data_IF_533163408138
#
_entry.id   IF_533163408138
#
_cell.length_a   1.000
_cell.length_b   1.000
_cell.length_c   1.000
_cell.angle_alpha   90.00
_cell.angle_beta   90.00
_cell.angle_gamma   90.00
#
_symmetry.space_group_name_H-M   'P 1'
#
loop_
_entity.id
_entity.type
_entity.pdbx_description
1 polymer ?
#
# COMPACT_ATOMS: atom_id res chain seq x y z
N UNK A 1 -8.32 8.59 -11.87
CA UNK A 1 -7.53 7.65 -11.59
C UNK A 1 -6.25 7.82 -11.96
N UNK A 2 -5.44 8.07 -11.08
CA UNK A 2 -3.80 8.62 -11.17
C UNK A 2 -2.59 7.63 -10.02
N UNK A 3 -2.18 7.48 -10.40
CA UNK A 3 -1.07 6.92 -9.46
C UNK A 3 0.27 7.41 -9.13
N UNK A 4 0.88 7.77 -8.31
CA UNK A 4 2.25 8.33 -8.22
C UNK A 4 3.40 8.01 -7.47
N UNK A 5 4.44 8.10 -8.02
CA UNK A 5 5.70 7.76 -6.94
C UNK A 5 5.90 8.85 -5.81
N UNK A 6 5.89 9.37 -4.69
CA UNK A 6 6.15 10.15 -4.19
C UNK A 6 7.60 10.41 -3.53
N UNK A 7 8.11 8.95 -3.00
CA UNK A 7 9.37 9.11 -2.75
C UNK A 7 9.75 7.45 -3.08
N UNK A 8 10.88 7.40 -3.41
CA UNK A 8 11.77 6.06 -3.43
C UNK A 8 13.41 6.22 -3.02
N UNK A 9 13.49 6.06 -1.95
CA UNK A 9 14.57 5.49 -1.06
C UNK A 9 15.14 4.23 -1.02
N UNK A 10 16.21 4.34 -0.41
CA UNK A 10 17.08 2.97 -0.06
C UNK A 10 15.98 1.90 0.61
N UNK A 11 15.36 3.16 1.78
CA UNK A 11 14.98 2.33 2.61
C UNK A 11 13.31 2.19 2.65
N UNK A 12 12.68 3.03 2.18
CA UNK A 12 11.16 3.11 2.00
C UNK A 12 10.72 3.86 0.45
N UNK A 13 9.76 3.15 -0.16
CA UNK A 13 8.67 3.44 -1.20
C UNK A 13 7.77 3.88 -0.87
N UNK A 14 6.98 4.91 -1.51
CA UNK A 14 6.51 5.76 -0.64
C UNK A 14 5.01 6.28 -1.98
N UNK A 15 4.04 5.87 -1.90
CA UNK A 15 3.18 6.09 -3.49
C UNK A 15 2.29 6.33 -3.04
N UNK A 16 1.20 7.28 -4.06
CA UNK A 16 -0.09 7.78 -4.17
C UNK A 16 -1.23 6.92 -4.63
N UNK A 17 -2.47 6.22 -4.53
CA UNK A 17 -2.87 6.26 -5.61
C UNK A 17 -4.20 7.08 -5.51
N UNK A 18 -5.22 7.07 -6.30
CA UNK A 18 -6.36 8.11 -6.82
C UNK A 18 -7.16 7.24 -8.01
N UNK A 19 -8.75 6.73 -6.97
CA UNK A 19 -9.59 6.37 -7.41
C UNK A 19 -9.05 5.12 -8.67
N UNK A 20 -8.31 4.24 -8.85
CA UNK A 20 -7.51 3.23 -9.67
C UNK A 20 -8.37 1.80 -9.09
N UNK A 21 -9.57 1.92 -10.44
CA UNK A 21 -9.76 0.12 -9.76
C UNK A 21 -8.93 -1.34 -9.45
N UNK A 22 -7.73 -0.92 -9.47
CA UNK A 22 -6.71 -2.16 -8.96
C UNK A 22 -5.37 -1.62 -9.44
N UNK A 23 -4.82 -1.50 -8.43
CA UNK A 23 -3.32 -1.49 -8.32
C UNK A 23 -2.41 -2.23 -7.57
N UNK A 24 -1.16 -2.40 -8.63
CA UNK A 24 -0.22 -3.70 -7.48
C UNK A 24 1.22 -2.69 -7.96
N UNK A 25 1.72 -2.96 -6.34
CA UNK A 25 3.36 -2.92 -6.11
C UNK A 25 4.10 -3.93 -6.40
N UNK A 26 4.97 -3.89 -7.71
CA UNK A 26 5.91 -5.08 -7.55
C UNK A 26 7.50 -5.14 -6.63
N UNK A 27 8.13 -5.36 -6.00
CA UNK A 27 9.15 -5.58 -5.96
C UNK A 27 9.94 -4.93 -6.67
N UNK A 28 10.03 -4.92 -8.04
CA UNK A 28 10.72 -4.69 -9.45
C UNK A 28 9.98 -3.15 -9.57
N UNK A 29 9.02 -2.84 -8.75
CA UNK A 29 8.61 -1.44 -9.03
C UNK A 29 9.41 -0.28 -8.49
N UNK A 30 10.02 -1.10 -6.77
CA UNK A 30 10.37 -0.17 -5.84
C UNK A 30 11.83 -0.50 -5.96
N UNK A 31 12.74 -0.91 -6.84
CA UNK A 31 13.96 -0.89 -7.34
C UNK A 31 14.83 0.24 -7.92
N UNK A 32 15.86 0.58 -6.70
CA UNK A 32 16.68 1.78 -6.99
C UNK A 32 17.96 1.44 -7.29
N UNK A 33 18.53 2.16 -7.90
CA UNK A 33 20.15 2.05 -8.29
C UNK A 33 20.31 0.67 -8.50
N UNK A 34 19.79 0.13 -9.45
CA UNK A 34 19.99 -1.44 -9.58
C UNK A 34 19.78 -2.39 -8.26
N UNK A 35 19.21 -2.11 -7.31
CA UNK A 35 19.06 -2.55 -5.77
C UNK A 35 17.76 -3.41 -6.20
N UNK A 36 17.00 -4.66 -6.36
CA UNK A 36 15.71 -4.94 -5.93
C UNK A 36 15.46 -4.89 -4.53
N UNK A 37 14.76 -4.77 -3.86
CA UNK A 37 14.37 -5.49 -2.67
C UNK A 37 13.94 -6.36 -2.62
N UNK A 38 14.57 -7.23 -1.49
CA UNK A 38 13.74 -8.93 -1.51
C UNK A 38 12.45 -8.82 -0.97
N UNK A 39 11.78 -7.88 -0.40
CA UNK A 39 10.59 -8.04 0.07
C UNK A 39 10.20 -6.53 0.82
N UNK A 40 9.05 -6.04 1.17
CA UNK A 40 8.43 -5.14 1.14
C UNK A 40 7.20 -5.12 3.02
N UNK A 41 7.03 -4.47 3.64
CA UNK A 41 6.50 -4.29 4.28
C UNK A 41 5.74 -3.14 4.21
N UNK A 42 4.44 -2.35 4.92
CA UNK A 42 3.89 -2.09 5.23
C UNK A 42 3.92 -1.01 6.44
N UNK A 43 4.50 0.18 6.49
CA UNK A 43 4.81 1.07 7.25
C UNK A 43 3.80 1.70 7.97
N UNK A 44 2.87 2.37 7.23
CA UNK A 44 2.36 3.43 7.00
C UNK A 44 1.61 3.64 6.17
N UNK A 45 0.30 4.57 6.39
CA UNK A 45 -0.91 4.98 5.57
C UNK A 45 -1.73 6.02 6.24
N UNK A 46 -2.20 6.42 4.48
CA UNK A 46 -3.55 7.51 4.95
C UNK A 46 -3.98 7.24 4.06
N UNK A 47 -5.34 7.51 4.52
CA UNK A 47 -6.49 7.18 3.50
C UNK A 47 -7.70 7.86 3.66
N UNK A 48 -8.41 8.54 2.82
CA UNK A 48 -9.56 9.04 2.24
C UNK A 48 -10.35 8.50 1.53
N UNK A 49 -11.85 8.22 1.49
CA UNK A 49 -12.61 7.62 0.76
C UNK A 49 -14.08 8.28 1.23
N UNK A 50 -14.93 8.29 -0.02
CA UNK A 50 -16.83 8.08 0.09
C UNK A 50 -17.30 7.34 1.99
N UNK A 51 -18.22 7.64 2.30
CA UNK A 51 -18.72 6.94 3.61
C UNK A 51 -19.23 6.22 2.86
N UNK A 52 -19.89 5.07 3.90
CA UNK A 52 -21.09 3.98 3.44
C UNK A 52 -20.31 2.39 3.15
N UNK A 53 -20.34 1.70 2.77
CA UNK A 53 -19.86 0.46 3.35
C UNK A 53 -18.67 -0.10 2.11
N UNK A 54 -18.65 1.16 1.25
CA UNK A 54 -17.14 1.20 0.62
C UNK A 54 -15.64 0.44 1.53
N UNK A 55 -14.47 -0.04 0.84
CA UNK A 55 -13.73 -0.39 1.67
C UNK A 55 -12.77 -0.81 0.73
N UNK A 56 -11.10 -0.17 1.30
CA UNK A 56 -10.03 -1.04 -0.01
C UNK A 56 -9.31 -2.12 0.80
N UNK A 57 -9.26 -2.97 -0.16
CA UNK A 57 -8.40 -4.19 0.44
C UNK A 57 -6.84 -4.27 0.21
N UNK A 58 -6.50 -4.01 0.97
CA UNK A 58 -5.11 -4.59 0.63
C UNK A 58 -4.27 -6.06 0.94
N UNK A 59 -4.11 -6.43 -0.17
CA UNK A 59 -3.36 -7.71 -0.54
C UNK A 59 -2.17 -8.45 -0.14
N UNK A 60 -1.86 -9.05 -0.18
CA UNK A 60 -0.01 -9.87 -0.34
C UNK A 60 -0.36 -11.43 -0.36
N UNK A 61 0.45 -11.81 -1.15
CA UNK A 61 1.02 -13.18 -1.76
C UNK A 61 -0.86 -14.01 -1.83
N UNK A 62 -1.32 -13.21 -2.41
CA UNK A 62 -2.95 -13.79 -2.69
C UNK A 62 -4.02 -13.56 -1.35
N UNK A 63 -3.61 -12.97 -0.25
CA UNK A 63 -4.00 -13.35 1.20
C UNK A 63 -4.62 -11.62 1.64
N UNK A 64 -5.71 -11.44 1.58
CA UNK A 64 -6.35 -9.89 1.79
C UNK A 64 -5.32 -9.64 3.64
N UNK A 65 -4.66 -8.71 3.66
CA UNK A 65 -4.43 -8.87 5.34
C UNK A 65 -4.87 -7.03 5.75
N UNK A 66 -4.71 -6.38 5.11
CA UNK A 66 -6.37 -4.82 5.55
C UNK A 66 -7.18 -4.68 4.75
N UNK A 67 -8.03 -4.36 5.91
CA UNK A 67 -9.11 -3.35 4.97
C UNK A 67 -9.38 -2.17 5.55
N UNK A 68 -9.35 -1.64 4.71
CA UNK A 68 -9.25 -0.10 5.52
C UNK A 68 -10.97 0.65 4.77
N UNK A 69 -11.32 1.19 6.02
CA UNK A 69 -13.07 1.66 6.24
C UNK A 69 -12.88 2.97 7.29
N UNK A 70 -13.20 4.05 5.54
CA UNK A 70 -13.59 5.35 6.07
C UNK A 70 -12.27 6.23 5.77
N UNK A 71 -12.08 7.22 6.50
CA UNK A 71 -10.83 8.59 6.49
C UNK A 71 -9.88 7.93 7.75
N UNK A 72 -8.74 7.79 7.34
CA UNK A 72 -7.60 7.61 8.63
C UNK A 72 -6.25 7.52 8.02
N UNK A 73 -5.47 7.72 9.56
CA UNK A 73 -3.97 8.02 9.06
C UNK A 73 -3.65 6.93 10.35
N UNK A 74 -2.71 6.02 9.58
CA UNK A 74 -2.50 5.18 10.55
C UNK A 74 -0.69 4.94 10.12
N UNK A 75 0.20 4.66 11.68
CA UNK A 75 1.55 4.69 11.49
C UNK A 75 1.70 2.96 12.19
N UNK A 76 2.00 2.06 11.65
CA UNK A 76 1.68 0.67 12.18
C UNK A 76 3.02 0.63 12.89
N UNK A 77 4.24 0.90 12.71
CA UNK A 77 4.97 1.20 13.93
C UNK A 77 4.65 1.87 14.76
N UNK A 78 4.28 3.07 15.55
CA UNK A 78 3.39 3.85 16.05
C UNK A 78 3.03 2.73 17.00
N UNK A 79 2.08 1.47 16.58
CA UNK A 79 1.36 1.07 17.61
C UNK A 79 1.54 -0.57 17.23
N UNK A 80 3.10 -0.49 17.12
CA UNK A 80 3.67 -1.93 17.73
C UNK A 80 3.20 -3.00 16.72
N UNK A 81 2.36 -2.47 15.58
CA UNK A 81 2.41 -3.82 14.89
C UNK A 81 2.51 -3.91 13.85
N UNK A 82 3.43 -4.93 12.97
CA UNK A 82 4.07 -5.65 11.72
C UNK A 82 3.03 -6.25 10.88
N UNK A 83 3.60 -6.21 9.83
CA UNK A 83 3.33 -7.17 8.48
C UNK A 83 4.47 -7.87 8.03
N UNK A 84 5.55 -7.78 8.70
CA UNK A 84 6.87 -8.57 8.63
C UNK A 84 6.87 -9.61 7.75
N UNK A 85 5.99 -10.53 8.53
CA UNK A 85 4.97 -12.18 7.62
C UNK A 85 5.14 -12.18 6.44
N UNK A 86 4.03 -10.84 5.62
CA UNK A 86 3.67 -10.75 4.76
C UNK A 86 4.89 -10.12 3.22
N UNK A 87 6.18 -9.96 3.86
CA UNK A 87 6.96 -8.81 3.10
C UNK A 87 7.43 -9.54 2.17
N UNK A 88 7.32 -10.73 1.70
CA UNK A 88 7.81 -11.46 0.55
C UNK A 88 7.27 -11.44 -1.32
N UNK A 89 6.12 -10.43 -0.95
CA UNK A 89 5.43 -10.48 -2.21
C UNK A 89 5.26 -8.68 -2.63
N UNK A 90 4.58 -8.60 -3.90
CA UNK A 90 3.67 -7.46 -3.88
C UNK A 90 2.51 -6.80 -2.80
N UNK A 91 2.19 -5.98 -3.32
CA UNK A 91 1.35 -5.21 -2.75
C UNK A 91 0.03 -4.45 -3.31
N UNK A 92 -1.06 -5.22 -3.29
CA UNK A 92 -2.51 -5.50 -4.54
C UNK A 92 -3.54 -4.22 -3.64
N UNK A 93 -3.57 -3.59 -3.88
CA UNK A 93 -4.77 -2.53 -3.67
C UNK A 93 -5.84 -2.63 -4.22
N UNK A 94 -7.15 -3.16 -3.87
CA UNK A 94 -8.31 -3.71 -4.77
C UNK A 94 -9.74 -3.06 -3.71
N UNK A 95 -10.14 -2.05 -4.76
CA UNK A 95 -11.45 -1.44 -3.51
C UNK A 95 -12.61 -2.13 -3.78
N UNK A 96 -13.50 -2.23 -3.06
CA UNK A 96 -14.62 -2.99 -2.69
C UNK A 96 -15.40 -2.70 -3.76
N UNK A 97 -15.54 -1.58 -4.97
CA UNK A 97 -15.99 -1.70 -6.18
C UNK A 97 -15.58 -0.91 -6.75
N UNK A 98 -15.83 -0.93 -8.28
CA UNK A 98 -14.94 -0.43 -9.34
C UNK A 98 -14.78 1.18 -9.54
N UNK A 99 -16.07 1.62 -9.01
CA UNK A 99 -16.36 3.15 -8.97
C UNK A 99 -16.40 3.74 -7.79
N UNK A 100 -15.69 3.03 -7.00
CA UNK A 100 -15.20 3.62 -5.52
C UNK A 100 -14.11 4.64 -5.79
N UNK A 101 -14.25 5.98 -4.56
CA UNK A 101 -13.74 7.21 -4.56
C UNK A 101 -12.58 7.16 -3.29
N UNK A 102 -11.50 7.38 -3.75
CA UNK A 102 -10.32 7.00 -2.29
C UNK A 102 -9.26 7.88 -3.38
N UNK A 103 -8.90 8.54 -1.89
CA UNK A 103 -7.22 8.89 -2.26
C UNK A 103 -6.61 7.65 -1.50
N UNK A 104 -5.47 6.94 -1.33
CA UNK A 104 -4.61 6.27 -0.85
C UNK A 104 -2.73 6.57 -0.56
N UNK A 105 -2.47 6.99 0.20
CA UNK A 105 -1.04 7.48 0.52
C UNK A 105 -0.34 6.24 1.82
N UNK A 106 0.60 5.56 0.67
CA UNK A 106 1.11 4.14 1.54
C UNK A 106 2.65 4.39 1.40
N UNK A 107 3.14 3.95 3.04
CA UNK A 107 5.03 3.89 2.67
C UNK A 107 5.01 2.55 2.76
N UNK A 108 6.29 2.27 1.99
CA UNK A 108 6.50 0.34 1.98
C UNK A 108 7.72 0.73 2.67
N UNK A 109 8.00 -0.37 3.62
CA UNK A 109 9.66 -0.33 4.09
C UNK A 109 9.99 -1.27 3.08
N UNK A 110 11.62 -1.19 2.57
CA UNK A 110 12.11 -1.96 1.92
C UNK A 110 13.24 -3.32 2.77
N UNK A 111 12.85 -4.26 2.27
CA UNK A 111 13.73 -5.19 2.72
C UNK A 111 14.97 -5.52 1.96
N UNK A 112 16.24 -5.79 2.31
CA UNK A 112 16.81 -5.75 1.18
C UNK A 112 18.09 -7.30 1.14
#
# INVERSE_FOLDING_TARGET
MASYIIRNTTSEYVFKVINEASFTVTLADTALNAVTPTGLYISRYYVTMNAGNDYLEIGRNGTAVLELHGNEIVDLAAIKFSLYEESGSSVIVTPSNSGHKYTLIMALGKII
#
